data_IF_283925403286
#
_entry.id   IF_283925403286
#
_cell.length_a   1.000
_cell.length_b   1.000
_cell.length_c   1.000
_cell.angle_alpha   90.00
_cell.angle_beta   90.00
_cell.angle_gamma   90.00
#
_symmetry.space_group_name_H-M   'P 1'
#
loop_
_entity.id
_entity.type
_entity.pdbx_description
1 polymer ?
#
# COMPACT_ATOMS: atom_id res chain seq x y z
N UNK A 1 -14.06 -11.25 -9.76
CA UNK A 1 -14.57 -10.76 -8.54
C UNK A 1 -13.92 -9.54 -8.02
N UNK A 2 -14.53 -8.56 -7.78
CA UNK A 2 -13.80 -7.45 -7.02
C UNK A 2 -13.72 -7.54 -5.90
N UNK A 3 -12.74 -7.55 -4.58
CA UNK A 3 -12.42 -8.31 -3.35
C UNK A 3 -12.75 -7.01 -2.73
N UNK A 4 -13.76 -6.00 -3.09
CA UNK A 4 -13.66 -4.66 -2.28
C UNK A 4 -13.30 -4.92 -0.46
N UNK A 5 -14.16 -5.83 -0.05
CA UNK A 5 -14.61 -6.03 1.34
C UNK A 5 -13.12 -6.39 1.95
N UNK A 6 -11.98 -6.90 2.18
CA UNK A 6 -10.83 -7.23 2.86
C UNK A 6 -9.97 -6.17 2.29
N UNK A 7 -9.99 -5.19 1.01
CA UNK A 7 -9.01 -4.30 0.86
C UNK A 7 -9.97 -3.29 1.46
N UNK A 8 -11.05 -2.76 1.48
CA UNK A 8 -11.83 -1.37 2.54
C UNK A 8 -11.05 -2.14 3.96
N UNK A 9 -11.48 -3.35 4.66
CA UNK A 9 -10.60 -3.46 5.77
C UNK A 9 -9.51 -3.28 6.05
N UNK A 10 -8.76 -3.93 5.46
CA UNK A 10 -7.10 -3.36 5.29
C UNK A 10 -6.62 -2.07 5.56
N UNK A 11 -7.46 -1.26 4.31
CA UNK A 11 -7.03 0.24 3.99
C UNK A 11 -7.78 1.00 5.58
N UNK A 12 -8.93 0.72 6.38
CA UNK A 12 -9.60 1.19 7.11
C UNK A 12 -8.50 0.75 8.39
N UNK A 13 -7.76 -0.49 8.88
CA UNK A 13 -6.86 -0.24 9.85
C UNK A 13 -5.87 0.28 9.92
N UNK A 14 -5.13 1.08 8.67
CA UNK A 14 -4.13 2.69 8.70
C UNK A 14 -5.24 3.61 9.84
N UNK A 15 -6.13 3.83 9.45
CA UNK A 15 -6.67 5.22 10.21
C UNK A 15 -6.65 4.38 12.03
N UNK A 16 -6.31 3.73 11.84
CA UNK A 16 -5.73 2.94 13.63
C UNK A 16 -5.06 3.20 13.64
N UNK A 17 -3.86 3.75 13.08
CA UNK A 17 -2.56 3.40 13.56
C UNK A 17 -1.78 2.51 13.02
N UNK A 18 -2.48 1.52 12.29
CA UNK A 18 -1.81 0.15 11.69
C UNK A 18 -0.48 0.31 10.43
N UNK A 19 0.72 1.15 10.35
CA UNK A 19 1.49 1.38 9.09
C UNK A 19 1.78 0.50 8.70
N UNK A 20 1.68 -0.95 8.72
CA UNK A 20 2.60 -2.13 8.46
C UNK A 20 1.13 -2.90 7.51
N UNK A 21 1.32 -4.37 7.30
CA UNK A 21 0.42 -5.11 5.81
C UNK A 21 0.20 -5.90 7.35
N UNK A 22 -0.02 -5.92 8.74
CA UNK A 22 -0.41 -7.19 9.34
C UNK A 22 -1.72 -7.99 9.18
N UNK A 23 -2.97 -6.53 8.95
CA UNK A 23 -4.37 -6.81 8.29
C UNK A 23 -4.21 -7.49 7.17
N UNK A 24 -3.87 -6.96 5.80
CA UNK A 24 -3.76 -7.46 4.46
C UNK A 24 -3.09 -8.97 4.64
N UNK A 25 -2.17 -8.82 5.32
CA UNK A 25 -1.32 -10.26 5.62
C UNK A 25 -2.19 -11.60 6.40
N UNK A 26 -2.86 -11.11 7.29
CA UNK A 26 -3.36 -12.02 7.99
C UNK A 26 -5.09 -12.09 6.91
N UNK A 27 -5.42 -11.36 6.37
CA UNK A 27 -6.76 -11.38 5.76
C UNK A 27 -6.31 -13.04 3.98
N UNK A 28 -5.33 -12.37 3.59
CA UNK A 28 -4.59 -13.33 2.98
C UNK A 28 -4.22 -14.93 3.23
N UNK A 29 -3.93 -14.57 4.37
CA UNK A 29 -3.21 -16.08 4.75
C UNK A 29 -4.89 -16.91 5.61
N UNK A 30 -5.83 -16.30 6.11
CA UNK A 30 -7.19 -16.56 6.21
C UNK A 30 -8.05 -17.05 4.96
N UNK A 31 -7.86 -16.81 3.66
CA UNK A 31 -8.20 -17.16 2.48
C UNK A 31 -7.78 -18.10 1.74
N UNK A 32 -6.10 -18.29 1.86
CA UNK A 32 -5.37 -19.14 1.05
C UNK A 32 -5.25 -20.29 1.78
N UNK A 33 -5.24 -19.91 3.29
CA UNK A 33 -4.43 -21.24 3.71
C UNK A 33 -5.51 -22.04 4.47
N UNK A 34 -6.74 -21.40 5.04
CA UNK A 34 -7.98 -21.55 6.21
C UNK A 34 -9.32 -22.10 5.17
N UNK A 35 -9.04 -21.01 4.05
CA UNK A 35 -10.19 -21.22 3.27
C UNK A 35 -11.56 -20.24 3.78
N UNK A 36 -11.43 -19.33 4.41
CA UNK A 36 -11.89 -18.28 4.97
C UNK A 36 -12.90 -17.70 3.69
N UNK A 37 -14.01 -17.07 4.04
CA UNK A 37 -14.52 -16.23 2.47
C UNK A 37 -14.62 -14.83 3.22
N UNK A 38 -13.44 -14.10 3.08
CA UNK A 38 -12.92 -12.90 3.13
C UNK A 38 -13.52 -11.74 2.29
N UNK A 39 -14.47 -12.35 1.35
CA UNK A 39 -15.31 -11.31 0.68
C UNK A 39 -16.81 -11.15 1.60
N UNK A 40 -16.61 -11.49 2.43
CA UNK A 40 -17.68 -11.04 4.01
C UNK A 40 -17.33 -10.02 4.86
N UNK A 41 -18.31 -9.01 5.15
CA UNK A 41 -18.03 -7.97 5.96
C UNK A 41 -17.24 -8.38 7.43
N UNK A 42 -18.26 -8.84 8.18
CA UNK A 42 -17.90 -9.43 9.40
C UNK A 42 -16.64 -10.32 9.47
N UNK A 43 -16.18 -11.57 8.94
CA UNK A 43 -15.49 -12.37 9.03
C UNK A 43 -14.08 -11.57 8.28
N UNK A 44 -13.65 -10.42 7.07
CA UNK A 44 -12.99 -9.70 7.20
C UNK A 44 -12.12 -8.72 8.15
N UNK A 45 -13.77 -7.79 9.12
CA UNK A 45 -13.10 -7.71 10.01
C UNK A 45 -12.86 -8.21 11.42
N UNK A 46 -13.37 -9.49 11.17
CA UNK A 46 -12.89 -10.24 12.64
C UNK A 46 -11.37 -10.69 12.42
N UNK A 47 -11.12 -11.23 11.41
CA UNK A 47 -9.54 -11.76 11.04
C UNK A 47 -8.48 -10.74 11.19
N UNK A 48 -9.30 -8.70 10.30
CA UNK A 48 -8.26 -7.98 10.90
C UNK A 48 -8.43 -7.32 12.09
N UNK A 49 -9.29 -7.64 13.18
CA UNK A 49 -9.49 -7.11 14.76
C UNK A 49 -8.61 -7.84 15.04
N UNK A 50 -8.25 -8.86 14.96
CA UNK A 50 -7.50 -10.22 16.08
C UNK A 50 -6.51 -9.91 15.95
N UNK A 51 -5.81 -9.69 14.10
CA UNK A 51 -4.33 -9.38 13.43
C UNK A 51 -3.84 -7.92 14.67
N UNK A 52 -4.73 -7.12 14.66
CA UNK A 52 -4.19 -5.58 14.84
C UNK A 52 -4.71 -5.19 15.95
N UNK A 53 -5.30 -5.79 16.55
CA UNK A 53 -6.15 -5.61 17.55
C UNK A 53 -6.70 -4.40 18.40
N UNK A 54 -7.45 -3.85 17.16
CA UNK A 54 -8.40 -2.55 16.64
C UNK A 54 -9.89 -3.79 17.36
N UNK A 55 -10.53 -2.58 17.69
CA UNK A 55 -11.95 -2.85 18.17
C UNK A 55 -12.88 -2.97 16.54
N UNK A 56 -13.26 -4.71 16.65
CA UNK A 56 -14.03 -5.22 15.70
C UNK A 56 -14.94 -4.18 15.05
N UNK A 57 -16.14 -3.38 15.62
CA UNK A 57 -17.14 -2.81 15.63
C UNK A 57 -16.69 -1.50 14.92
N UNK A 58 -15.53 -1.09 15.23
CA UNK A 58 -15.33 0.68 15.02
C UNK A 58 -14.55 0.14 13.32
N UNK A 59 -13.53 -0.94 13.30
CA UNK A 59 -12.93 -1.02 12.11
C UNK A 59 -14.13 -1.59 11.17
N UNK A 60 -14.92 -1.99 11.30
CA UNK A 60 -16.08 -2.60 10.36
C UNK A 60 -16.86 -0.90 9.92
N UNK A 61 -17.36 -0.56 11.00
CA UNK A 61 -17.93 0.91 10.39
C UNK A 61 -16.98 1.76 9.82
N UNK A 62 -15.78 1.73 10.25
CA UNK A 62 -14.75 2.95 9.26
C UNK A 62 -14.76 2.37 8.03
N UNK A 63 -14.76 0.56 7.89
CA UNK A 63 -14.24 0.12 6.48
C UNK A 63 -15.44 -0.21 5.60
N UNK A 64 -16.68 0.44 5.50
CA UNK A 64 -18.04 0.58 5.28
C UNK A 64 -17.73 2.06 4.42
N UNK A 65 -17.05 2.75 5.10
CA UNK A 65 -17.53 4.56 4.79
C UNK A 65 -17.10 4.36 3.52
N UNK A 66 -17.41 5.83 2.98
CA UNK A 66 -17.19 5.95 1.51
C UNK A 66 -16.05 6.40 1.59
N UNK A 67 -15.86 7.29 2.37
CA UNK A 67 -13.73 7.76 2.76
C UNK A 67 -12.70 6.43 1.90
N UNK A 68 -12.82 5.44 2.35
CA UNK A 68 -12.50 3.83 2.50
C UNK A 68 -12.53 3.31 1.25
N UNK A 69 -13.76 3.08 0.30
CA UNK A 69 -14.37 2.64 -0.71
C UNK A 69 -13.66 3.60 -1.54
N UNK A 70 -13.52 5.26 -1.45
CA UNK A 70 -13.22 6.01 -2.72
C UNK A 70 -11.34 5.51 -2.33
N UNK A 71 -10.89 5.48 -1.37
CA UNK A 71 -9.46 5.08 -1.52
C UNK A 71 -8.95 4.11 -1.96
N UNK A 72 -9.93 2.84 -1.45
CA UNK A 72 -9.55 1.73 -2.49
C UNK A 72 -9.42 1.64 -4.09
N UNK A 73 -10.70 2.01 -4.29
CA UNK A 73 -10.66 2.54 -5.82
C UNK A 73 -9.97 2.92 -6.18
N UNK A 74 -9.73 4.17 -5.86
CA UNK A 74 -8.84 5.24 -6.34
C UNK A 74 -6.97 4.45 -6.66
N UNK A 75 -6.67 3.44 -5.37
CA UNK A 75 -5.25 2.84 -5.66
C UNK A 75 -5.35 1.82 -6.79
N UNK A 76 -6.74 1.15 -7.15
CA UNK A 76 -7.37 0.26 -8.14
C UNK A 76 -6.72 1.25 -9.49
N UNK A 77 -7.19 2.48 -9.95
CA UNK A 77 -7.52 3.33 -10.93
C UNK A 77 -5.98 3.96 -11.10
N UNK A 78 -5.02 4.37 -10.01
CA UNK A 78 -3.55 4.44 -10.03
C UNK A 78 -2.66 3.03 -10.72
N UNK A 79 -3.05 2.20 -10.30
CA UNK A 79 -2.45 1.05 -10.76
C UNK A 79 -2.98 0.66 -12.25
N UNK A 80 -4.18 0.86 -12.46
CA UNK A 80 -4.15 0.41 -14.12
C UNK A 80 -3.71 1.59 -15.00
N UNK A 81 -3.93 2.81 -14.30
CA UNK A 81 -2.90 4.18 -14.54
C UNK A 81 -1.56 3.90 -15.25
N UNK A 82 -0.59 2.93 -14.25
CA UNK A 82 0.82 2.46 -14.93
C UNK A 82 0.96 1.18 -15.49
N UNK A 83 0.17 0.98 -16.39
CA UNK A 83 -0.33 0.13 -17.51
C UNK A 83 0.54 -1.26 -16.99
N UNK A 84 0.92 -1.62 -15.97
CA UNK A 84 1.56 -2.71 -15.38
C UNK A 84 0.55 -4.10 -15.26
N UNK A 85 1.75 -5.35 -15.88
CA UNK A 85 -0.09 -6.41 -16.02
C UNK A 85 0.44 -7.73 -14.93
N UNK A 86 1.48 -7.64 -14.81
CA UNK A 86 2.37 -8.35 -14.15
C UNK A 86 1.99 -7.81 -12.64
N UNK A 87 2.13 -9.22 -11.25
CA UNK A 87 2.57 -8.89 -9.65
C UNK A 87 3.71 -9.93 -9.70
N UNK A 88 4.28 -9.09 -8.66
CA UNK A 88 4.36 -8.22 -7.40
C UNK A 88 4.86 -7.08 -8.80
N UNK A 89 4.09 -5.79 -8.36
CA UNK A 89 4.49 -4.75 -8.72
C UNK A 89 5.19 -3.66 -7.50
N UNK A 90 6.24 -3.04 -7.74
CA UNK A 90 6.59 -2.28 -7.13
C UNK A 90 6.69 -0.68 -7.62
N UNK A 91 6.52 0.68 -7.15
CA UNK A 91 6.85 1.57 -7.75
C UNK A 91 7.28 2.78 -6.62
N UNK A 92 8.59 3.29 -6.99
CA UNK A 92 8.89 3.84 -6.30
C UNK A 92 9.47 5.24 -6.95
N UNK A 93 8.92 6.45 -6.20
CA UNK A 93 8.74 7.41 -6.09
C UNK A 93 9.64 8.02 -5.29
N UNK A 94 10.42 9.29 -5.91
CA UNK A 94 11.41 10.34 -4.81
C UNK A 94 10.46 11.55 -5.11
N UNK A 95 10.43 12.40 -4.27
CA UNK A 95 10.16 13.88 -4.02
C UNK A 95 10.42 14.88 -5.15
N UNK A 96 12.07 14.47 -5.34
CA UNK A 96 12.60 15.44 -6.54
C UNK A 96 12.53 14.91 -8.08
N UNK A 97 10.93 13.97 -8.15
CA UNK A 97 10.29 13.69 -9.19
C UNK A 97 10.85 12.54 -10.08
N UNK A 98 11.75 11.57 -9.51
CA UNK A 98 11.97 10.65 -10.26
C UNK A 98 11.24 9.71 -9.52
N UNK A 99 11.30 7.77 -10.72
CA UNK A 99 10.12 7.18 -10.62
C UNK A 99 10.72 5.85 -11.28
N UNK A 100 10.49 5.10 -10.42
CA UNK A 100 11.26 3.34 -10.69
C UNK A 100 10.37 2.42 -10.23
N UNK A 101 9.67 1.87 -11.48
CA UNK A 101 8.99 0.92 -11.64
C UNK A 101 9.43 -0.56 -11.99
N UNK A 102 9.02 -1.76 -11.38
CA UNK A 102 9.42 -3.28 -10.86
C UNK A 102 8.03 -3.93 -11.18
N UNK A 103 8.40 -4.62 -12.14
CA UNK A 103 6.91 -5.36 -12.56
C UNK A 103 7.53 -6.85 -12.74
N UNK A 104 6.66 -7.67 -12.00
CA UNK A 104 7.16 -9.34 -12.02
C UNK A 104 8.09 -9.60 -11.05
N UNK A 105 8.68 -8.94 -10.46
CA UNK A 105 10.18 -9.03 -9.48
C UNK A 105 9.71 -9.47 -8.16
N UNK A 106 10.74 -10.67 -8.05
CA UNK A 106 10.62 -11.58 -6.85
C UNK A 106 11.55 -11.18 -5.81
N UNK A 107 13.00 -10.60 -6.46
CA UNK A 107 14.34 -10.40 -5.65
C UNK A 107 14.32 -8.95 -5.22
N UNK A 108 14.57 -8.51 -3.99
CA UNK A 108 14.61 -7.55 -2.98
C UNK A 108 16.16 -6.61 -3.76
N UNK A 109 16.88 -7.05 -4.02
CA UNK A 109 18.40 -6.34 -4.44
C UNK A 109 18.25 -5.42 -5.12
N UNK A 110 17.32 -5.80 -6.55
CA UNK A 110 16.95 -4.11 -7.32
C UNK A 110 16.55 -3.50 -6.61
N UNK A 111 15.45 -3.41 -5.86
CA UNK A 111 14.93 -3.01 -5.52
C UNK A 111 15.39 -1.75 -4.39
N UNK A 112 16.47 -2.47 -3.54
CA UNK A 112 17.60 -1.97 -2.65
C UNK A 112 18.68 -1.26 -3.62
N UNK A 113 18.92 -1.55 -4.20
CA UNK A 113 20.07 -1.05 -5.27
C UNK A 113 19.22 0.53 -5.60
N UNK A 114 17.96 0.40 -6.25
CA UNK A 114 17.55 1.26 -6.45
C UNK A 114 17.07 2.57 -5.52
N UNK A 115 16.38 2.09 -4.54
CA UNK A 115 16.24 2.75 -3.68
C UNK A 115 17.21 3.42 -2.69
N UNK A 116 18.59 2.90 -2.82
CA UNK A 116 19.92 3.58 -2.44
C UNK A 116 20.47 4.80 -3.49
N UNK A 117 20.24 4.17 -4.74
CA UNK A 117 20.51 4.90 -6.10
C UNK A 117 19.80 6.83 -5.87
N UNK A 118 18.36 6.70 -5.77
CA UNK A 118 17.18 7.32 -5.08
C UNK A 118 17.62 8.91 -4.31
N UNK A 119 17.82 7.69 -2.90
CA UNK A 119 18.42 8.43 -1.48
C UNK A 119 19.54 9.38 -2.01
N UNK A 120 20.57 8.37 -3.01
CA UNK A 120 21.79 9.50 -3.02
C UNK A 120 21.60 10.87 -3.81
N UNK A 121 20.71 10.49 -4.95
CA UNK A 121 20.01 11.49 -5.61
C UNK A 121 19.60 12.76 -4.81
N UNK A 122 18.86 12.39 -3.87
CA UNK A 122 17.98 13.17 -3.07
C UNK A 122 19.09 14.23 -2.61
N UNK A 123 20.42 13.47 -1.63
CA UNK A 123 21.08 14.55 -0.84
C UNK A 123 21.91 14.84 -1.86
N UNK A 124 22.49 14.66 -3.32
CA UNK A 124 22.89 14.77 -4.10
C UNK A 124 22.42 16.31 -4.31
N UNK A 125 21.07 16.50 -4.52
CA UNK A 125 20.01 18.17 -4.71
C UNK A 125 19.91 18.71 -3.94
N UNK A 126 19.98 18.47 -2.85
CA UNK A 126 19.90 19.20 -1.13
C UNK A 126 20.65 19.52 -0.96
N UNK A 127 21.89 18.97 -1.46
CA UNK A 127 23.64 19.69 -0.97
C UNK A 127 23.81 20.86 -2.33
N UNK A 128 23.31 20.71 -3.49
CA UNK A 128 23.47 21.45 -4.65
C UNK A 128 22.28 22.62 -4.36
N UNK A 129 21.40 22.67 -3.56
CA UNK A 129 19.94 23.56 -3.96
C UNK A 129 20.46 24.09 -2.05
N UNK A 130 21.01 23.81 -1.34
CA UNK A 130 21.70 24.83 -0.39
C UNK A 130 22.87 25.49 -0.80
N UNK A 131 23.67 25.10 -1.71
CA UNK A 131 24.54 25.95 -2.07
C UNK A 131 24.34 26.75 -3.38
N UNK A 132 23.85 26.53 -4.14
CA UNK A 132 23.40 27.24 -4.99
C UNK A 132 21.92 28.15 -5.15
N UNK A 133 21.35 27.97 -4.20
CA UNK A 133 19.75 28.06 -4.17
C UNK A 133 18.57 27.25 -5.48
N UNK A 134 17.27 27.12 -5.00
CA UNK A 134 16.72 27.05 -5.62
C UNK A 134 16.66 26.83 -7.07
N UNK A 135 16.31 25.31 -7.42
CA UNK A 135 16.14 25.40 -9.56
C UNK A 135 15.41 26.53 -9.74
N UNK A 136 15.33 27.28 -10.85
CA UNK A 136 14.84 28.52 -11.10
C UNK A 136 13.49 27.29 -12.01
N UNK A 137 11.73 27.79 -11.88
CA UNK A 137 10.74 27.13 -12.38
C UNK A 137 11.05 27.26 -13.95
#
# INVERSE_FOLDING_TARGET
>A
AEYLEPNCVAEAARDFGVEDDRAWIALSHAELRDGKKIGDWEIAAEIAADATGINRAQLLERAKSPEIEARVRQSTSDFHALQVTQRPTFVIDSPIGDRAVFSGFAKAAPLIATLDAMLDDIAGYQAHAAHFGDRPV
#
